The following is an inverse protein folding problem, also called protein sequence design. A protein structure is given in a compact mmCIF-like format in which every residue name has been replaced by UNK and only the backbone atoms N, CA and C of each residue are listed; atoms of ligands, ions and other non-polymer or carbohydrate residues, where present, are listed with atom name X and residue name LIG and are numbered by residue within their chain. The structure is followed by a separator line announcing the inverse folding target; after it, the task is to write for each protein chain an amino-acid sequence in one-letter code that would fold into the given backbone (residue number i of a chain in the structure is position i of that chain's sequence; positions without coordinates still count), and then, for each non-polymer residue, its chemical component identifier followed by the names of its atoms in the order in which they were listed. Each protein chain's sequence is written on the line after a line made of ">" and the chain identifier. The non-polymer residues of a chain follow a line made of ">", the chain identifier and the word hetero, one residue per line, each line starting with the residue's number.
data_IF_475684022183
#
_entry.id   IF_475684022183
#
_cell.length_a   1.000
_cell.length_b   1.000
_cell.length_c   1.000
_cell.angle_alpha   90.00
_cell.angle_beta   90.00
_cell.angle_gamma   90.00
#
_symmetry.space_group_name_H-M   'P 1'
#
loop_
_entity.id
_entity.type
_entity.pdbx_description
1 polymer ?
#
# COMPACT_ATOMS: atom_id res chain seq x y z
N UNK A 1 -5.76 -9.80 -14.17
CA UNK A 1 -7.01 -9.86 -15.97
C UNK A 1 -8.58 -9.94 -15.73
N UNK A 2 -9.06 -9.65 -16.31
CA UNK A 2 -10.33 -9.98 -16.57
C UNK A 2 -11.58 -9.79 -17.53
N UNK A 3 -12.43 -10.13 -17.99
CA UNK A 3 -13.33 -9.86 -19.11
C UNK A 3 -12.94 -8.53 -20.14
N UNK A 4 -12.13 -7.33 -19.74
CA UNK A 4 -12.08 -6.51 -20.03
C UNK A 4 -13.23 -5.18 -19.44
N UNK A 5 -13.21 -3.91 -20.05
CA UNK A 5 -13.94 -2.50 -19.64
C UNK A 5 -15.27 -2.78 -19.70
N UNK A 6 -15.53 -3.41 -20.61
CA UNK A 6 -17.26 -3.88 -21.20
C UNK A 6 -17.75 -5.15 -20.39
N UNK A 7 -17.34 -5.77 -19.43
CA UNK A 7 -17.76 -7.05 -18.47
C UNK A 7 -18.57 -6.63 -17.50
N UNK A 8 -19.82 -7.30 -17.27
CA UNK A 8 -21.07 -6.65 -16.71
C UNK A 8 -21.15 -7.92 -15.66
N UNK A 9 -21.62 -7.67 -14.92
CA UNK A 9 -22.71 -9.04 -13.65
C UNK A 9 -23.47 -9.38 -14.61
N UNK A 10 -23.66 -10.52 -15.24
CA UNK A 10 -24.47 -11.29 -16.22
C UNK A 10 -23.89 -11.39 -17.24
N UNK A 11 -22.49 -11.01 -18.27
CA UNK A 11 -22.14 -11.47 -19.24
C UNK A 11 -21.71 -12.88 -19.18
N UNK A 12 -21.47 -13.65 -20.62
CA UNK A 12 -21.39 -15.08 -20.95
C UNK A 12 -19.85 -15.47 -20.12
N UNK A 13 -18.92 -14.71 -20.47
CA UNK A 13 -17.40 -14.33 -19.61
C UNK A 13 -17.57 -14.34 -18.44
N UNK A 14 -16.90 -15.46 -18.10
CA UNK A 14 -16.18 -15.54 -16.47
C UNK A 14 -15.77 -13.90 -16.15
N UNK A 15 -16.53 -13.40 -14.99
CA UNK A 15 -15.63 -12.21 -14.57
C UNK A 15 -14.25 -12.64 -14.01
N UNK A 16 -13.92 -11.54 -13.27
CA UNK A 16 -12.54 -11.17 -13.00
C UNK A 16 -12.28 -12.55 -11.53
N UNK A 17 -11.24 -13.01 -12.06
CA UNK A 17 -10.86 -13.59 -10.93
C UNK A 17 -10.12 -13.29 -9.11
N UNK A 18 -10.61 -13.78 -8.43
CA UNK A 18 -9.71 -12.91 -7.13
C UNK A 18 -9.54 -14.21 -5.65
N UNK A 19 -8.90 -13.50 -4.86
CA UNK A 19 -8.02 -14.19 -4.08
C UNK A 19 -8.05 -13.36 -3.07
N UNK A 20 -7.90 -13.91 -1.71
CA UNK A 20 -8.15 -12.97 -0.17
C UNK A 20 -7.31 -14.21 0.52
N UNK A 21 -6.55 -13.74 1.49
CA UNK A 21 -6.12 -14.07 2.61
C UNK A 21 -5.92 -13.39 3.57
N UNK A 22 -6.64 -14.34 4.75
CA UNK A 22 -6.83 -13.66 5.95
C UNK A 22 -5.65 -13.23 7.00
N UNK A 23 -5.42 -11.70 6.86
CA UNK A 23 -4.26 -11.76 7.95
C UNK A 23 -3.92 -12.12 9.86
N UNK A 24 -2.94 -12.98 10.14
CA UNK A 24 -2.73 -13.83 10.87
C UNK A 24 -3.47 -12.59 12.49
N UNK A 25 -4.06 -12.92 13.27
CA UNK A 25 -4.56 -12.06 14.51
C UNK A 25 -3.20 -11.82 14.90
N UNK A 26 -2.93 -10.57 15.35
CA UNK A 26 -1.91 -10.15 15.74
C UNK A 26 -0.49 -9.89 14.96
N UNK A 27 -0.45 -10.45 13.78
CA UNK A 27 0.55 -9.52 12.96
C UNK A 27 -0.14 -8.44 12.21
N UNK A 28 1.15 -7.68 10.94
CA UNK A 28 0.96 -6.56 10.04
C UNK A 28 1.33 -7.19 8.48
N UNK A 29 0.62 -6.82 7.84
CA UNK A 29 1.00 -7.12 6.80
C UNK A 29 1.21 -5.69 5.75
N UNK A 30 1.94 -5.17 4.31
CA UNK A 30 2.02 -3.98 4.17
C UNK A 30 1.67 -4.48 2.56
N UNK A 31 0.77 -3.78 1.44
CA UNK A 31 0.56 -3.91 0.35
C UNK A 31 1.40 -2.55 -0.32
N UNK A 32 2.08 -2.84 -1.05
CA UNK A 32 2.74 -1.70 -1.69
C UNK A 32 1.71 -2.04 -3.86
N UNK A 33 2.42 -1.45 -4.20
CA UNK A 33 1.61 -1.64 -5.78
C UNK A 33 1.93 -2.77 -6.54
N UNK A 34 1.73 -4.31 -5.80
CA UNK A 34 1.97 -5.08 -6.61
C UNK A 34 1.18 -6.55 -5.47
N UNK A 35 1.03 -6.87 -6.29
CA UNK A 35 0.19 -8.17 -5.55
C UNK A 35 0.88 -9.03 -4.20
N UNK A 36 0.53 -9.52 -3.14
CA UNK A 36 1.33 -10.08 -2.21
C UNK A 36 1.06 -11.56 -1.33
N UNK A 37 -0.20 -11.71 -1.99
CA UNK A 37 -0.67 -13.41 -2.16
C UNK A 37 0.13 -14.78 -2.21
N UNK A 38 0.70 -15.37 -2.37
CA UNK A 38 1.58 -16.42 -1.99
C UNK A 38 0.90 -17.74 -2.74
N UNK A 39 0.84 -18.72 -2.23
CA UNK A 39 0.85 -19.78 -1.78
C UNK A 39 -0.63 -19.78 -1.24
N UNK A 40 -1.56 -20.18 -1.49
CA UNK A 40 -2.52 -20.83 -1.35
C UNK A 40 -3.40 -22.21 -0.76
N UNK A 41 -4.08 -22.21 0.59
CA UNK A 41 -4.73 -23.63 0.70
C UNK A 41 -6.24 -23.24 0.44
N UNK A 42 -6.92 -23.90 -0.06
CA UNK A 42 -8.39 -23.86 -0.66
C UNK A 42 -9.24 -24.56 0.55
N UNK A 43 -8.48 -25.67 1.34
CA UNK A 43 -9.22 -26.16 2.09
C UNK A 43 -9.20 -25.74 3.26
N UNK A 44 -8.56 -24.34 3.61
CA UNK A 44 -8.75 -23.84 4.67
C UNK A 44 -9.66 -22.34 4.55
N UNK A 45 -10.30 -22.86 4.47
CA UNK A 45 -11.83 -21.21 4.11
C UNK A 45 -11.58 -20.13 5.63
N UNK A 46 -10.76 -20.81 6.70
CA UNK A 46 -10.70 -19.44 7.48
C UNK A 46 -9.63 -18.26 7.44
N UNK A 47 -8.49 -19.27 6.15
CA UNK A 47 -7.84 -18.51 6.37
C UNK A 47 -7.67 -17.90 4.61
N UNK A 48 -8.41 -18.56 3.46
CA UNK A 48 -8.33 -18.36 2.23
C UNK A 48 -9.39 -18.41 1.67
N UNK A 49 -9.81 -17.48 1.04
CA UNK A 49 -11.25 -17.48 0.14
C UNK A 49 -10.79 -17.16 -1.32
N UNK A 50 -11.65 -17.74 -2.81
CA UNK A 50 -10.96 -17.72 -4.18
C UNK A 50 -12.13 -17.61 -5.09
N UNK A 51 -11.81 -17.12 -6.11
CA UNK A 51 -13.00 -17.65 -6.81
C UNK A 51 -12.64 -19.19 -7.35
N UNK A 52 -13.83 -19.94 -8.03
CA UNK A 52 -13.56 -21.41 -8.20
C UNK A 52 -12.46 -21.27 -9.89
N UNK A 53 -12.93 -20.58 -10.12
CA UNK A 53 -11.98 -20.66 -11.63
C UNK A 53 -10.38 -20.04 -11.60
N UNK A 54 -9.72 -20.12 -10.07
CA UNK A 54 -8.29 -19.41 -9.72
C UNK A 54 -7.64 -20.25 -10.62
N UNK A 55 -7.33 -21.32 -10.46
CA UNK A 55 -6.48 -22.71 -11.06
C UNK A 55 -7.15 -22.68 -12.39
N UNK A 56 -8.10 -22.59 -12.65
CA UNK A 56 -8.39 -22.89 -14.15
C UNK A 56 -8.37 -22.21 -15.68
N UNK A 57 -8.49 -21.04 -14.70
CA UNK A 57 -8.09 -19.82 -15.47
C UNK A 57 -6.13 -19.74 -15.99
N UNK A 58 -5.49 -19.91 -14.68
CA UNK A 58 -4.50 -19.92 -15.19
C UNK A 58 -3.56 -21.28 -16.00
N UNK A 59 -4.29 -22.01 -15.53
CA UNK A 59 -3.88 -23.47 -16.87
C UNK A 59 -4.68 -23.14 -17.93
N UNK A 60 -5.86 -22.47 -18.39
CA UNK A 60 -6.29 -22.68 -19.67
C UNK A 60 -5.53 -21.21 -20.72
N UNK A 61 -5.12 -20.37 -19.59
CA UNK A 61 -3.35 -19.22 -20.52
C UNK A 61 -2.41 -19.62 -20.40
N UNK A 62 -2.11 -21.14 -19.98
CA UNK A 62 -0.83 -21.70 -19.85
C UNK A 62 0.17 -20.61 -19.16
N UNK A 63 -0.47 -20.16 -18.00
CA UNK A 63 0.57 -19.28 -16.85
C UNK A 63 0.95 -20.01 -15.74
N UNK A 64 0.31 -21.12 -15.72
CA UNK A 64 1.01 -22.38 -14.64
C UNK A 64 0.35 -23.78 -15.08
N UNK A 65 1.23 -24.49 -15.09
CA UNK A 65 0.69 -26.19 -15.43
C UNK A 65 0.53 -26.69 -14.04
N UNK A 66 -0.60 -27.42 -13.90
CA UNK A 66 0.00 -28.45 -12.58
C UNK A 66 1.03 -29.69 -12.52
N UNK A 67 1.14 -30.17 -13.77
CA UNK A 67 2.31 -31.18 -13.68
C UNK A 67 3.54 -30.85 -13.85
N UNK A 68 3.68 -29.42 -13.64
CA UNK A 68 4.99 -28.88 -13.23
C UNK A 68 6.13 -29.15 -12.24
N UNK A 69 5.48 -29.47 -11.14
CA UNK A 69 5.98 -29.48 -9.79
C UNK A 69 6.07 -28.05 -9.42
N UNK A 70 5.85 -27.27 -10.31
CA UNK A 70 6.11 -25.81 -9.29
C UNK A 70 4.62 -25.43 -8.14
N UNK A 71 4.83 -24.79 -7.06
CA UNK A 71 3.81 -24.53 -6.31
C UNK A 71 2.78 -23.69 -6.97
N UNK A 72 1.75 -23.47 -7.01
CA UNK A 72 0.84 -22.29 -7.49
C UNK A 72 0.93 -20.90 -6.89
N UNK A 73 1.60 -20.09 -7.18
CA UNK A 73 1.42 -18.78 -6.27
C UNK A 73 1.04 -17.39 -6.98
N UNK A 74 -0.27 -16.72 -6.35
CA UNK A 74 -0.96 -16.05 -6.53
C UNK A 74 -0.13 -14.76 -7.21
N UNK A 75 0.76 -14.38 -6.59
CA UNK A 75 1.37 -12.96 -7.37
C UNK A 75 2.10 -13.35 -8.46
N UNK A 76 2.86 -14.91 -8.37
CA UNK A 76 3.67 -15.21 -9.72
C UNK A 76 2.76 -15.41 -11.03
N UNK A 77 1.64 -16.04 -10.85
CA UNK A 77 0.54 -16.55 -11.85
C UNK A 77 -0.18 -15.29 -12.41
N UNK A 78 -0.95 -14.49 -11.33
CA UNK A 78 -1.68 -13.59 -11.71
C UNK A 78 -1.54 -12.08 -11.56
N UNK A 79 -0.39 -11.84 -11.11
CA UNK A 79 -0.23 -10.50 -10.19
C UNK A 79 1.60 -10.33 -11.22
N UNK A 80 2.21 -10.35 -12.08
CA UNK A 80 3.36 -10.82 -12.70
C UNK A 80 4.07 -9.29 -12.70
N UNK A 81 4.90 -8.71 -11.73
CA UNK A 81 5.91 -7.60 -11.95
C UNK A 81 7.10 -8.33 -11.72
N UNK A 82 7.93 -7.94 -12.26
CA UNK A 82 9.71 -8.30 -12.40
C UNK A 82 10.06 -7.27 -10.62
N UNK A 83 10.88 -7.82 -10.20
CA UNK A 83 11.83 -7.19 -9.17
C UNK A 83 12.22 -5.81 -9.32
N UNK A 84 11.30 -4.96 -8.29
CA UNK A 84 11.10 -3.53 -8.37
C UNK A 84 11.33 -2.94 -6.91
N UNK A 85 12.39 -1.79 -7.11
CA UNK A 85 12.42 -1.17 -5.60
C UNK A 85 11.48 -0.42 -5.44
N UNK A 86 10.90 0.00 -6.31
CA UNK A 86 9.27 0.64 -6.13
C UNK A 86 8.56 0.16 -5.13
N UNK A 87 8.26 -0.77 -5.24
CA UNK A 87 7.35 -2.35 -4.17
C UNK A 87 8.01 -2.63 -3.55
N UNK A 88 9.27 -3.38 -3.38
CA UNK A 88 10.13 -3.85 -2.38
C UNK A 88 10.34 -3.17 -1.19
N UNK A 89 11.44 -2.10 -1.44
CA UNK A 89 11.70 -1.34 -0.45
C UNK A 89 10.61 -0.62 0.19
N UNK A 90 9.29 -0.13 0.09
CA UNK A 90 8.53 0.51 0.74
C UNK A 90 7.62 -0.80 2.05
N UNK A 91 7.57 -2.27 1.09
CA UNK A 91 7.18 -3.29 1.78
C UNK A 91 8.52 -3.97 3.21
N UNK A 92 9.44 -3.78 2.57
CA UNK A 92 10.79 -3.90 3.56
C UNK A 92 11.01 -2.80 4.42
N UNK A 93 10.53 -1.46 4.06
CA UNK A 93 10.95 -0.42 5.13
C UNK A 93 9.61 -0.31 6.30
N UNK A 94 8.15 -0.99 6.36
CA UNK A 94 7.42 -0.69 6.71
C UNK A 94 7.90 -2.05 7.59
N UNK A 95 8.30 -3.21 7.38
CA UNK A 95 8.07 -4.36 8.44
C UNK A 95 9.74 -3.84 9.16
N UNK A 96 10.91 -3.44 8.89
CA UNK A 96 12.23 -2.77 9.12
C UNK A 96 11.86 -1.69 10.58
N UNK A 97 11.11 -1.09 10.15
CA UNK A 97 10.20 -0.04 11.30
C UNK A 97 9.50 -1.05 12.36
N UNK A 98 8.74 -2.04 12.01
CA UNK A 98 7.78 -2.55 13.20
C UNK A 98 8.20 -3.84 13.97
N UNK A 99 9.18 -4.45 12.97
CA UNK A 99 9.86 -5.74 13.70
C UNK A 99 11.09 -5.56 13.32
N UNK A 100 12.15 -4.77 13.64
CA UNK A 100 13.45 -4.99 13.25
C UNK A 100 14.53 -5.75 13.60
N UNK A 101 13.82 -6.65 14.76
CA UNK A 101 14.07 -7.61 15.22
C UNK A 101 14.60 -9.12 14.16
N UNK A 102 13.44 -8.96 13.13
CA UNK A 102 13.89 -9.76 12.03
C UNK A 102 14.98 -9.28 10.83
N UNK A 103 15.40 -8.56 11.07
CA UNK A 103 17.12 -8.07 10.50
C UNK A 103 16.46 -8.37 8.94
N UNK A 104 15.46 -7.73 8.50
CA UNK A 104 15.13 -8.55 6.72
C UNK A 104 16.09 -7.66 6.52
N UNK A 105 16.59 -8.11 5.28
CA UNK A 105 17.60 -7.61 3.92
C UNK A 105 17.00 -7.16 3.23
N UNK A 106 17.30 -5.90 2.72
CA UNK A 106 16.47 -4.41 2.22
C UNK A 106 16.13 -4.78 0.68
N UNK A 107 17.27 -5.61 0.11
CA UNK A 107 17.19 -5.78 -1.15
C UNK A 107 16.35 -7.56 -1.71
N UNK A 108 15.52 -7.81 -0.60
CA UNK A 108 14.90 -9.09 -1.20
C UNK A 108 13.94 -9.16 -2.20
N UNK A 109 13.43 -9.89 -3.20
CA UNK A 109 12.63 -9.51 -4.18
C UNK A 109 11.14 -9.76 -3.21
N UNK A 110 11.07 -10.70 -2.57
CA UNK A 110 9.73 -11.06 -2.22
C UNK A 110 9.83 -10.83 -0.37
N UNK A 111 9.26 -9.73 0.41
CA UNK A 111 8.87 -10.50 1.78
C UNK A 111 8.07 -10.94 2.23
N UNK A 112 7.74 -11.80 3.65
CA UNK A 112 6.54 -12.45 4.00
C UNK A 112 5.05 -11.84 3.72
N UNK A 113 4.08 -12.49 3.83
CA UNK A 113 2.84 -11.70 3.74
C UNK A 113 2.54 -10.84 4.63
N UNK A 114 2.93 -11.05 5.51
CA UNK A 114 3.09 -10.51 7.38
C UNK A 114 3.90 -11.09 7.96
N UNK A 115 4.14 -10.26 9.19
CA UNK A 115 4.98 -10.57 9.99
C UNK A 115 4.60 -10.07 11.56
N UNK A 116 4.78 -10.80 12.72
CA UNK A 116 4.63 -10.29 14.37
C UNK A 116 5.47 -9.18 14.39
N UNK A 117 4.59 -7.52 14.54
CA UNK A 117 5.56 -6.83 15.19
C UNK A 117 6.43 -7.33 16.62
N UNK A 118 7.41 -6.71 17.17
CA UNK A 118 8.37 -6.43 18.43
C UNK A 118 7.31 -6.17 19.26
N UNK A 119 6.84 -5.08 18.96
CA UNK A 119 5.60 -4.12 19.63
C UNK A 119 4.13 -4.14 19.64
N UNK A 120 3.29 -3.91 20.84
CA UNK A 120 1.88 -3.45 20.32
C UNK A 120 1.83 -2.41 19.46
N UNK A 121 1.21 -2.26 18.22
CA UNK A 121 1.07 -0.97 17.22
C UNK A 121 0.20 -0.02 17.09
N UNK A 122 0.20 1.18 17.45
CA UNK A 122 -0.54 1.99 17.83
C UNK A 122 -1.16 2.73 16.66
N UNK A 123 -1.76 3.66 16.56
CA UNK A 123 -2.77 4.32 15.32
C UNK A 123 -0.93 5.01 14.95
N UNK A 124 -0.60 6.08 15.84
CA UNK A 124 0.39 7.08 15.79
C UNK A 124 1.38 5.96 14.98
N UNK A 125 1.90 4.90 15.82
CA UNK A 125 2.94 4.44 14.41
C UNK A 125 2.56 3.97 13.45
N UNK A 126 1.20 3.91 12.95
CA UNK A 126 0.67 3.58 11.41
C UNK A 126 0.96 5.02 10.67
N UNK A 127 0.73 6.44 11.34
CA UNK A 127 0.92 7.26 10.77
C UNK A 127 2.16 7.98 10.90
N UNK A 128 3.33 7.21 11.71
CA UNK A 128 4.52 7.23 11.62
C UNK A 128 5.61 6.69 10.04
N UNK A 129 4.65 5.62 10.18
CA UNK A 129 5.05 4.68 9.01
C UNK A 129 4.92 5.47 7.44
N UNK A 130 3.53 6.03 7.39
CA UNK A 130 2.95 7.17 6.64
C UNK A 130 3.70 7.98 6.04
N UNK A 131 4.49 8.30 7.09
CA UNK A 131 5.20 9.50 7.27
C UNK A 131 6.80 9.25 6.81
N UNK A 132 7.07 8.08 6.55
CA UNK A 132 8.44 7.66 6.23
C UNK A 132 8.65 8.05 5.02
N UNK A 133 9.87 8.44 4.66
CA UNK A 133 10.95 8.64 3.70
C UNK A 133 12.15 7.90 3.45
N UNK A 134 12.29 6.83 4.47
CA UNK A 134 13.55 6.41 4.96
C UNK A 134 14.43 6.40 5.60
N UNK A 135 13.82 7.19 6.33
CA UNK A 135 15.10 8.41 7.57
C UNK A 135 16.16 7.31 8.19
N UNK A 136 17.21 7.53 8.31
CA UNK A 136 18.36 7.04 8.85
C UNK A 136 18.51 5.69 8.58
N UNK A 137 17.95 5.40 6.86
CA UNK A 137 18.94 4.32 6.66
C UNK A 137 19.41 4.47 5.46
N UNK A 138 20.52 4.01 4.36
CA UNK A 138 21.27 4.12 3.14
C UNK A 138 20.32 4.98 1.92
N UNK A 139 18.80 4.81 2.77
CA UNK A 139 18.19 5.42 1.11
C UNK A 139 17.60 6.52 1.20
N UNK A 140 17.78 6.74 2.74
CA UNK A 140 17.09 8.31 3.15
C UNK A 140 17.12 9.67 2.52
N UNK A 141 15.57 9.61 2.01
CA UNK A 141 15.89 11.01 0.75
C UNK A 141 15.57 12.29 1.47
N UNK A 142 15.91 12.48 2.45
CA UNK A 142 16.46 13.82 3.44
C UNK A 142 17.89 13.66 3.09
N UNK A 143 18.64 13.04 2.35
CA UNK A 143 20.09 13.40 2.21
C UNK A 143 20.66 13.55 1.41
N UNK A 144 21.79 14.22 1.02
CA UNK A 144 22.49 13.96 -0.10
C UNK A 144 22.55 15.50 -0.62
N UNK A 145 23.12 15.86 -1.53
CA UNK A 145 22.94 17.26 -2.93
C UNK A 145 21.12 17.90 -3.01
N UNK A 146 20.87 16.58 -3.22
CA UNK A 146 19.26 16.80 -3.82
C UNK A 146 18.25 17.23 -3.25
N UNK A 147 19.03 16.90 -1.42
CA UNK A 147 17.20 17.28 -0.55
C UNK A 147 18.16 18.34 -0.43
N UNK A 148 19.11 19.51 -0.73
CA UNK A 148 19.19 20.65 0.14
C UNK A 148 19.44 21.33 0.97
N UNK A 149 19.79 22.26 1.87
CA UNK A 149 20.26 22.85 2.37
C UNK A 149 19.10 22.16 3.85
N UNK A 150 17.69 22.18 3.58
CA UNK A 150 16.74 21.50 4.53
C UNK A 150 16.44 20.22 4.53
N UNK A 151 16.92 19.24 3.97
CA UNK A 151 17.03 18.33 4.25
C UNK A 151 15.34 17.17 3.13
N UNK A 152 14.95 18.17 2.19
CA UNK A 152 13.74 17.88 1.59
C UNK A 152 13.85 16.34 0.98
N UNK A 153 12.93 15.53 1.31
CA UNK A 153 12.37 14.27 1.13
C UNK A 153 11.91 14.13 -0.63
N UNK A 154 11.49 15.42 -0.79
CA UNK A 154 10.71 15.19 -2.20
C UNK A 154 11.35 14.67 -3.32
N UNK A 155 10.99 14.39 -4.01
CA UNK A 155 11.86 13.76 -5.40
C UNK A 155 11.11 13.63 -6.42
N UNK A 156 11.34 14.73 -7.39
CA UNK A 156 10.39 14.74 -8.87
C UNK A 156 10.79 13.72 -9.61
N UNK A 157 10.02 13.09 -10.51
CA UNK A 157 10.39 11.97 -11.48
C UNK A 157 11.31 12.67 -12.59
N UNK A 158 12.05 12.07 -12.66
CA UNK A 158 13.63 12.99 -14.16
C UNK A 158 12.89 11.35 -15.06
N UNK A 159 13.41 12.28 -15.94
CA UNK A 159 13.45 11.03 -17.71
C UNK A 159 13.98 9.27 -16.94
N UNK A 160 13.00 8.44 -17.28
CA UNK A 160 14.03 7.60 -16.96
C UNK A 160 14.97 6.77 -17.88
N UNK A 161 15.45 7.91 -19.14
CA UNK A 161 16.59 7.49 -19.70
C UNK A 161 17.54 8.31 -18.85
N UNK A 162 17.62 8.68 -17.92
CA UNK A 162 19.03 9.48 -17.21
C UNK A 162 18.81 8.72 -15.84
N UNK A 163 17.86 7.51 -15.61
CA UNK A 163 18.49 6.66 -14.73
C UNK A 163 19.49 5.76 -14.86
N UNK A 164 20.42 5.88 -13.83
CA UNK A 164 21.57 5.08 -13.37
C UNK A 164 20.97 3.10 -14.35
N UNK A 165 22.17 2.69 -14.71
CA UNK A 165 21.91 1.83 -15.23
C UNK A 165 21.52 0.53 -13.96
N UNK A 166 20.11 -0.64 -14.39
CA UNK A 166 19.87 -1.02 -13.65
C UNK A 166 19.07 -0.32 -12.17
N UNK A 167 18.95 1.30 -12.15
CA UNK A 167 17.88 1.85 -11.19
C UNK A 167 16.69 2.48 -11.80
N UNK A 168 15.74 2.04 -10.98
CA UNK A 168 14.27 2.65 -11.47
C UNK A 168 14.34 4.26 -11.42
N UNK A 169 15.08 5.10 -10.80
CA UNK A 169 15.54 6.25 -10.75
C UNK A 169 15.53 6.44 -8.92
N UNK A 170 14.40 7.79 -8.37
CA UNK A 170 14.31 8.11 -6.74
C UNK A 170 14.12 6.67 -6.49
N UNK A 171 14.42 5.92 -5.08
CA UNK A 171 13.38 5.53 -4.30
C UNK A 171 11.80 6.17 -4.24
N UNK A 172 11.25 5.07 -4.02
CA UNK A 172 9.31 5.27 -3.73
C UNK A 172 9.59 5.23 -2.24
N UNK A 173 9.84 6.59 -1.87
CA UNK A 173 9.37 6.52 -0.58
C UNK A 173 7.59 6.23 -0.14
N UNK A 174 7.28 6.15 0.98
CA UNK A 174 6.11 6.00 1.50
C UNK A 174 4.82 7.67 1.38
N UNK A 175 5.64 8.07 2.07
CA UNK A 175 5.45 9.27 2.00
C UNK A 175 5.63 10.28 0.73
N UNK A 176 4.78 11.08 -0.14
CA UNK A 176 5.19 11.30 -1.33
C UNK A 176 4.11 12.98 -1.89
N UNK A 177 4.97 13.35 -1.93
CA UNK A 177 3.80 14.93 -2.31
C UNK A 177 3.01 14.46 -3.05
N UNK A 178 2.65 13.91 -3.90
CA UNK A 178 1.93 13.18 -4.99
C UNK A 178 0.47 12.51 -4.14
N UNK A 179 0.51 12.79 -2.75
CA UNK A 179 -0.47 11.95 -1.94
C UNK A 179 -1.48 13.13 -1.82
N UNK A 180 -2.82 12.83 -2.36
CA UNK A 180 -3.69 13.53 -2.15
C UNK A 180 -4.38 13.56 -0.37
N UNK A 181 -4.45 12.65 -0.02
CA UNK A 181 -4.58 12.46 1.33
C UNK A 181 -5.02 11.19 1.90
N UNK A 182 -4.32 11.04 3.11
CA UNK A 182 -3.68 9.83 3.77
C UNK A 182 -4.82 9.09 5.01
N UNK A 183 -5.30 7.82 5.36
CA UNK A 183 -6.15 7.37 6.32
C UNK A 183 -5.30 6.59 7.26
N UNK A 184 -5.53 6.26 8.36
CA UNK A 184 -5.24 5.95 9.50
C UNK A 184 -6.64 5.20 9.86
N UNK A 185 -7.68 4.00 9.81
CA UNK A 185 -8.35 3.74 10.40
C UNK A 185 -8.08 2.19 11.41
N UNK A 186 -9.02 2.81 12.57
CA UNK A 186 -9.36 2.08 13.69
C UNK A 186 -10.43 1.82 14.23
N UNK A 187 -10.62 0.30 14.33
CA UNK A 187 -11.73 -0.58 14.67
C UNK A 187 -11.60 -1.30 16.28
N UNK A 188 -12.30 -0.21 17.14
CA UNK A 188 -12.23 -0.56 18.40
C UNK A 188 -13.00 -1.40 19.32
N UNK A 189 -12.74 -2.51 19.61
CA UNK A 189 -13.50 -3.98 20.07
C UNK A 189 -13.86 -2.53 21.54
N UNK A 190 -15.64 -3.03 22.23
CA UNK A 190 -16.58 -2.69 23.11
C UNK A 190 -16.56 -1.69 23.21
N UNK A 191 -16.44 -0.65 22.21
CA UNK A 191 -17.39 0.43 21.94
C UNK A 191 -18.40 0.55 21.52
N UNK A 192 -19.53 1.75 21.46
CA UNK A 192 -20.96 1.46 20.68
C UNK A 192 -20.60 1.82 19.12
N UNK A 193 -21.65 1.35 18.93
CA UNK A 193 -21.59 1.64 16.97
C UNK A 193 -20.84 3.29 16.45
N UNK A 194 -21.52 3.81 17.06
CA UNK A 194 -21.25 5.48 16.68
C UNK A 194 -20.19 6.06 17.06
N UNK A 195 -19.10 5.33 17.64
CA UNK A 195 -17.60 5.61 18.13
C UNK A 195 -16.90 4.62 18.51
N UNK A 196 -17.13 3.33 17.90
CA UNK A 196 -16.46 1.91 17.30
C UNK A 196 -15.38 2.42 16.79
N UNK A 197 -15.63 2.76 15.25
CA UNK A 197 -14.69 3.40 14.77
C UNK A 197 -13.97 4.72 14.65
N UNK A 198 -13.07 4.74 14.52
CA UNK A 198 -12.01 5.95 14.04
C UNK A 198 -11.35 6.32 13.22
N UNK A 199 -11.51 7.22 12.31
CA UNK A 199 -10.66 7.76 11.09
C UNK A 199 -9.86 8.56 11.34
N UNK A 200 -8.18 8.38 11.38
CA UNK A 200 -7.56 10.00 10.87
C UNK A 200 -7.29 10.06 9.74
N UNK A 201 -7.78 11.23 9.14
CA UNK A 201 -7.57 11.82 7.58
C UNK A 201 -7.04 12.76 7.69
N UNK A 202 -5.70 13.13 7.48
CA UNK A 202 -4.57 13.56 6.64
C UNK A 202 -4.55 14.16 5.07
N UNK A 203 -4.83 15.57 5.11
CA UNK A 203 -4.46 16.14 3.49
C UNK A 203 -2.78 16.29 3.21
N UNK A 204 -2.85 16.20 2.00
CA UNK A 204 -1.52 15.84 1.28
C UNK A 204 -0.66 15.24 1.45
N UNK A 205 0.84 14.90 2.12
CA UNK A 205 1.65 14.31 2.01
C UNK A 205 1.64 13.96 3.76
N UNK A 206 2.00 12.76 3.74
CA UNK A 206 1.85 12.22 5.10
C UNK A 206 2.82 13.34 6.06
N UNK A 207 4.08 13.07 5.30
CA UNK A 207 4.98 13.74 6.09
C UNK A 207 4.96 15.88 5.86
N UNK A 208 4.11 15.67 6.05
CA UNK A 208 4.07 17.16 6.53
C UNK A 208 2.51 17.56 7.08
N UNK A 209 1.74 16.33 6.97
CA UNK A 209 -0.11 16.22 7.51
C UNK A 209 -0.08 16.21 8.84
N UNK A 210 -0.90 17.03 9.20
CA UNK A 210 -1.70 17.12 10.17
C UNK A 210 -3.37 15.66 10.29
N UNK A 211 -2.83 14.71 11.17
CA UNK A 211 -4.06 13.89 10.98
C UNK A 211 -5.58 14.26 11.54
N UNK A 212 -6.29 14.41 11.51
CA UNK A 212 -7.94 14.87 12.03
C UNK A 212 -8.27 13.48 12.09
N UNK A 213 -8.96 13.25 13.99
CA UNK A 213 -9.56 11.95 13.59
C UNK A 213 -11.18 12.76 13.97
N UNK A 214 -12.00 11.30 12.66
CA UNK A 214 -13.16 11.40 12.04
C UNK A 214 -13.85 10.38 13.37
N UNK A 215 -14.88 10.18 14.11
CA UNK A 215 -15.55 8.98 14.33
C UNK A 215 -16.76 8.56 13.57
N UNK A 216 -16.92 6.88 13.16
CA UNK A 216 -17.47 6.22 12.58
C UNK A 216 -19.17 6.98 12.28
N UNK A 217 -19.94 7.33 13.04
CA UNK A 217 -20.74 7.92 13.62
C UNK A 217 -21.25 9.33 13.37
N UNK A 218 -19.91 10.01 12.49
CA UNK A 218 -20.36 11.25 11.98
C UNK A 218 -21.40 11.40 10.46
N UNK A 219 -22.37 12.17 10.47
CA UNK A 219 -23.08 12.10 9.11
C UNK A 219 -22.97 12.75 8.32
N UNK A 220 -22.37 14.32 9.09
CA UNK A 220 -21.73 15.16 7.85
C UNK A 220 -20.24 15.73 8.26
N UNK A 221 -19.08 16.13 7.33
CA UNK A 221 -18.01 16.92 7.74
C UNK A 221 -18.81 18.28 8.17
N UNK A 222 -17.85 19.14 8.23
CA UNK A 222 -17.51 20.81 8.43
C UNK A 222 -17.18 20.98 6.86
N UNK A 223 -18.13 22.08 5.97
CA UNK A 223 -18.65 22.31 4.25
C UNK A 223 -16.67 22.67 4.43
N UNK A 224 -15.74 23.02 4.80
CA UNK A 224 -14.38 22.77 4.53
C UNK A 224 -13.92 21.72 3.89
N UNK A 225 -14.56 20.49 4.24
CA UNK A 225 -13.92 18.71 3.37
C UNK A 225 -14.77 18.91 2.43
N UNK A 226 -15.70 19.48 1.83
CA UNK A 226 -16.66 19.32 1.22
C UNK A 226 -16.24 19.78 -0.23
N UNK A 227 -15.38 21.20 -0.19
CA UNK A 227 -14.37 21.78 -0.85
C UNK A 227 -13.21 21.52 -1.06
N UNK A 228 -12.57 20.25 -2.48
CA UNK A 228 -11.47 20.40 -2.97
C UNK A 228 -11.04 20.56 -4.12
N UNK A 229 -9.90 21.76 -4.17
CA UNK A 229 -9.36 21.30 -6.26
C UNK A 229 -8.28 20.98 -6.23
N UNK A 230 -8.19 19.87 -6.89
CA UNK A 230 -6.92 19.43 -7.78
C UNK A 230 -7.06 19.73 -8.82
N UNK A 231 -5.78 20.42 -9.53
CA UNK A 231 -5.31 21.31 -10.66
C UNK A 231 -4.82 22.50 -10.82
N UNK A 232 -4.34 23.11 -11.84
CA UNK A 232 -3.41 23.71 -12.02
C UNK A 232 -3.77 25.45 -11.39
N UNK A 233 -4.91 25.17 -10.82
CA UNK A 233 -4.91 26.61 -9.62
C UNK A 233 -4.70 26.87 -7.89
N UNK A 234 -3.54 26.11 -7.69
CA UNK A 234 -3.10 25.87 -6.58
C UNK A 234 -2.65 27.09 -6.23
N UNK A 235 -2.32 27.98 -7.36
CA UNK A 235 -1.74 29.67 -6.84
C UNK A 235 -2.92 30.35 -6.22
N UNK A 236 -4.09 30.20 -5.58
CA UNK A 236 -4.94 30.56 -4.94
C UNK A 236 -5.42 30.18 -3.75
N UNK A 237 -4.68 30.79 -2.82
CA UNK A 237 -5.00 30.80 -1.38
C UNK A 237 -6.28 30.85 -1.31
N UNK A 238 -7.12 29.73 -0.89
CA UNK A 238 -8.67 30.18 -0.43
C UNK A 238 -9.03 29.55 0.80
N UNK A 239 -9.35 30.23 1.78
CA UNK A 239 -10.12 29.92 3.26
C UNK A 239 -11.17 29.13 3.58
N UNK A 240 -11.69 29.14 1.90
CA UNK A 240 -12.86 28.23 2.03
C UNK A 240 -12.21 26.83 1.32
N UNK A 241 -11.33 26.66 0.91
CA UNK A 241 -10.46 25.09 0.97
C UNK A 241 -9.39 25.03 1.64
N UNK A 242 -9.48 23.41 2.13
CA UNK A 242 -8.20 22.90 2.81
C UNK A 242 -6.61 22.52 2.04
N UNK A 243 -7.11 22.31 0.63
CA UNK A 243 -5.91 21.69 -0.31
C UNK A 243 -5.12 22.66 0.01
N UNK A 244 -4.05 23.09 0.89
CA UNK A 244 -2.55 23.81 0.61
C UNK A 244 -1.79 22.98 -0.24
#
# INVERSE_FOLDING_TARGET
>A
WGPGPLWKPGSDELGAVWVAQRVPDGEITVCANRPRIGAIDLNDPDHFMASENIYSLAEKMGWWDPESGKEFKVYETHGEKSYSTYNARREWRVFDIIAPSLNLDPWMERYPFSVKPDNPVTAQDIMRIERDYYGGTEFDLSKGMVAGPFGCPNRYSTSSKLNPEGSYGWERAVSLFRTNYSTVVVARKGMPDWIGALTWFGYDAPHTTCYIPIYCGVTELPKSFDLGMRGGAYDVFSRESRLV
#
